data_IF_637530626801
#
_entry.id   IF_637530626801
#
_cell.length_a   1.000
_cell.length_b   1.000
_cell.length_c   1.000
_cell.angle_alpha   90.00
_cell.angle_beta   90.00
_cell.angle_gamma   90.00
#
_symmetry.space_group_name_H-M   'P 1'
#
loop_
_entity.id
_entity.type
_entity.pdbx_description
1 polymer ?
#
# COMPACT_ATOMS: atom_id res chain seq x y z
N UNK A 1 22.94 -36.51 -5.32
CA UNK A 1 21.79 -34.99 -5.90
C UNK A 1 21.31 -34.56 -4.57
N UNK A 2 21.79 -33.68 -4.36
CA UNK A 2 21.59 -32.38 -3.28
C UNK A 2 20.82 -31.27 -3.70
N UNK A 3 19.17 -31.17 -3.73
CA UNK A 3 18.51 -29.89 -3.71
C UNK A 3 18.70 -29.35 -3.11
N UNK A 4 19.26 -27.88 -3.29
CA UNK A 4 19.54 -26.32 -2.42
C UNK A 4 17.87 -25.92 -2.25
N UNK A 5 17.45 -25.85 -1.76
CA UNK A 5 16.28 -24.70 -1.58
C UNK A 5 16.69 -23.38 -0.72
N UNK A 6 16.45 -22.94 -2.45
CA UNK A 6 16.48 -21.38 -2.02
C UNK A 6 15.63 -21.10 -1.15
N UNK A 7 15.78 -20.60 0.11
CA UNK A 7 15.10 -19.60 0.92
C UNK A 7 15.09 -18.24 0.52
N UNK A 8 13.90 -17.93 -0.21
CA UNK A 8 14.45 -16.26 -0.72
C UNK A 8 13.35 -15.53 0.81
N UNK A 9 14.33 -15.13 1.43
CA UNK A 9 14.14 -13.83 2.45
C UNK A 9 13.65 -12.57 2.05
N UNK A 10 12.38 -12.37 1.59
CA UNK A 10 11.83 -11.10 1.44
C UNK A 10 12.13 -10.25 2.72
N UNK A 11 13.75 -9.04 2.30
CA UNK A 11 13.43 -8.09 3.51
C UNK A 11 12.43 -7.22 3.11
N UNK A 12 11.58 -7.03 4.05
CA UNK A 12 10.39 -5.40 4.42
C UNK A 12 11.49 -4.91 4.15
N UNK A 13 11.91 -3.48 3.78
CA UNK A 13 12.74 -2.87 3.98
C UNK A 13 11.60 -1.41 4.54
N UNK A 14 11.46 -1.43 5.85
CA UNK A 14 10.69 -0.44 6.36
C UNK A 14 11.46 0.69 6.47
N UNK A 15 11.94 1.58 5.77
CA UNK A 15 12.48 2.93 5.62
C UNK A 15 11.86 3.51 6.22
N UNK A 16 12.07 3.95 7.70
CA UNK A 16 11.59 4.80 8.87
C UNK A 16 13.10 5.94 8.46
N UNK A 17 12.80 6.70 7.90
CA UNK A 17 13.84 8.50 8.50
C UNK A 17 12.96 9.20 9.08
N UNK A 18 13.54 9.16 10.43
CA UNK A 18 13.18 9.72 11.34
C UNK A 18 13.93 10.76 11.99
N UNK A 19 13.90 12.14 11.09
CA UNK A 19 14.97 13.24 11.95
C UNK A 19 13.84 13.91 12.79
N UNK A 20 14.53 13.60 14.58
CA UNK A 20 14.19 14.54 15.69
C UNK A 20 14.65 13.80 16.67
N UNK A 21 14.91 14.88 17.62
CA UNK A 21 16.13 14.66 18.48
C UNK A 21 15.63 13.52 19.72
N UNK A 22 16.68 13.02 19.84
CA UNK A 22 16.87 11.46 20.64
C UNK A 22 16.15 10.99 22.19
N UNK A 23 14.43 11.03 21.93
CA UNK A 23 13.94 10.46 23.22
C UNK A 23 14.13 9.03 23.30
N UNK A 24 14.86 8.03 24.07
CA UNK A 24 14.51 6.18 24.09
C UNK A 24 12.82 6.19 23.70
N UNK A 25 13.03 6.26 22.71
CA UNK A 25 11.49 5.14 22.54
C UNK A 25 12.16 3.46 22.69
N UNK A 26 11.59 3.03 23.12
CA UNK A 26 11.52 1.40 23.09
C UNK A 26 11.22 0.89 22.02
N UNK A 27 12.71 0.48 20.84
CA UNK A 27 12.27 -0.45 19.95
C UNK A 27 11.46 -1.38 19.52
N UNK A 28 10.20 -1.28 19.30
CA UNK A 28 9.43 -1.93 19.12
C UNK A 28 9.82 -3.04 17.66
N UNK A 29 9.68 -4.18 18.34
CA UNK A 29 10.09 -5.62 17.59
C UNK A 29 9.13 -5.53 16.61
N UNK A 30 9.64 -5.89 15.04
CA UNK A 30 8.82 -6.64 13.87
C UNK A 30 7.31 -6.76 14.43
N UNK A 31 7.06 -7.29 15.39
CA UNK A 31 5.93 -7.84 15.63
C UNK A 31 4.78 -6.75 16.25
N UNK A 32 5.52 -5.98 17.07
CA UNK A 32 4.63 -5.31 17.88
C UNK A 32 4.05 -4.43 16.89
N UNK A 33 4.44 -3.99 15.49
CA UNK A 33 3.62 -2.98 14.60
C UNK A 33 2.66 -3.77 13.96
N UNK A 34 2.64 -4.86 14.02
CA UNK A 34 1.40 -5.84 12.73
C UNK A 34 0.50 -6.24 13.77
N UNK A 35 1.08 -6.13 15.18
CA UNK A 35 -0.57 -6.04 16.48
C UNK A 35 -1.08 -4.78 16.36
N UNK A 36 -0.23 -3.97 16.59
CA UNK A 36 -0.84 -2.63 16.80
C UNK A 36 -1.40 -2.28 15.71
N UNK A 37 -1.07 -2.24 14.52
CA UNK A 37 -2.23 -2.25 13.17
C UNK A 37 -3.46 -3.33 12.99
N UNK A 38 -3.14 -4.62 13.28
CA UNK A 38 -4.09 -5.38 13.11
C UNK A 38 -5.55 -5.21 14.42
N UNK A 39 -4.95 -4.26 15.72
CA UNK A 39 -5.83 -3.94 16.56
C UNK A 39 -6.41 -2.45 15.91
N UNK A 40 -5.52 -1.57 15.33
CA UNK A 40 -6.72 -0.73 14.73
C UNK A 40 -7.04 -0.32 13.48
N UNK A 41 -7.35 -1.52 12.56
CA UNK A 41 -7.79 -2.23 11.50
C UNK A 41 -9.30 -2.73 12.50
N UNK A 42 -9.42 -3.04 12.96
CA UNK A 42 -10.80 -2.93 13.98
C UNK A 42 -11.57 -2.26 13.97
N UNK A 43 -11.16 -0.78 14.17
CA UNK A 43 -12.07 0.31 14.49
C UNK A 43 -12.43 0.86 12.63
N UNK A 44 -11.30 0.12 11.47
CA UNK A 44 -11.83 0.67 10.25
C UNK A 44 -13.01 -0.65 9.39
N UNK A 45 -14.17 0.21 9.38
CA UNK A 45 -15.07 -0.38 8.02
C UNK A 45 -14.74 -0.18 6.71
N UNK A 46 -14.22 0.76 6.22
CA UNK A 46 -13.65 0.91 4.86
C UNK A 46 -13.11 -0.48 4.46
N UNK A 47 -13.38 -1.62 3.05
CA UNK A 47 -12.40 -2.24 2.32
C UNK A 47 -11.09 -1.18 1.60
N UNK A 48 -9.99 -1.59 2.02
CA UNK A 48 -9.12 -0.80 0.80
C UNK A 48 -9.59 -0.73 -0.21
N UNK A 49 -9.72 -1.47 -0.97
CA UNK A 49 -10.13 -1.65 -2.59
C UNK A 49 -11.32 -0.53 -3.15
N UNK A 50 -12.02 0.26 -1.79
CA UNK A 50 -12.96 0.93 -2.07
C UNK A 50 -12.36 2.41 -1.52
N UNK A 51 -11.06 2.44 -0.55
CA UNK A 51 -10.01 3.83 -0.34
C UNK A 51 -9.57 3.80 -1.67
N UNK A 52 -8.95 2.80 -2.30
CA UNK A 52 -8.65 3.04 -3.87
C UNK A 52 -9.54 3.54 -4.94
N UNK A 53 -10.79 3.02 -4.44
CA UNK A 53 -11.61 4.14 -5.97
C UNK A 53 -12.12 5.39 -4.99
N UNK A 54 -11.94 5.84 -3.90
CA UNK A 54 -12.48 7.17 -3.83
C UNK A 54 -11.35 7.12 -3.81
N UNK A 55 -10.32 7.47 -3.63
CA UNK A 55 -9.16 8.18 -4.41
C UNK A 55 -8.90 8.67 -5.73
N UNK A 56 -9.73 7.59 -6.69
CA UNK A 56 -9.63 7.61 -8.17
C UNK A 56 -9.96 9.62 -8.49
N UNK A 57 -11.12 9.88 -7.94
CA UNK A 57 -11.15 11.31 -7.47
C UNK A 57 -10.07 11.89 -7.98
N UNK A 58 -9.24 11.75 -7.27
CA UNK A 58 -7.87 13.14 -7.14
C UNK A 58 -7.20 12.35 -8.69
N UNK A 59 -6.37 11.13 -8.52
CA UNK A 59 -5.82 10.40 -9.54
C UNK A 59 -5.82 9.02 -10.20
N UNK A 60 -5.09 8.74 -10.36
CA UNK A 60 -4.83 6.87 -11.02
C UNK A 60 -4.27 6.63 -9.39
N UNK A 61 -5.08 5.66 -8.97
CA UNK A 61 -4.13 5.06 -7.89
C UNK A 61 -3.22 3.95 -8.08
N UNK A 62 -2.24 4.75 -7.63
CA UNK A 62 -0.73 3.48 -7.52
C UNK A 62 -0.59 2.73 -6.27
N UNK A 63 -0.81 2.89 -5.05
CA UNK A 63 -0.77 2.08 -4.16
C UNK A 63 -1.81 2.77 -2.98
N UNK A 64 -1.84 1.52 -2.14
CA UNK A 64 -3.03 1.71 -0.97
C UNK A 64 -2.63 1.18 0.46
N UNK A 65 -2.30 1.79 1.54
CA UNK A 65 -1.77 1.23 2.88
C UNK A 65 -2.69 1.43 4.32
N UNK A 66 -3.52 0.66 4.41
CA UNK A 66 -3.49 1.12 6.05
C UNK A 66 -2.23 1.41 7.11
N UNK A 67 -1.86 1.94 8.02
CA UNK A 67 -0.72 2.31 8.11
C UNK A 67 -1.11 2.91 9.59
N UNK A 68 -0.10 3.07 10.71
CA UNK A 68 0.31 4.43 11.55
C UNK A 68 1.42 4.93 11.54
N UNK A 69 0.44 6.45 11.30
CA UNK A 69 1.25 7.40 10.71
C UNK A 69 1.85 8.81 11.96
N UNK A 70 3.06 8.65 12.02
CA UNK A 70 2.82 10.00 13.46
C UNK A 70 1.96 9.56 15.07
N UNK A 71 1.56 8.22 14.82
CA UNK A 71 0.96 7.50 15.65
C UNK A 71 -0.37 7.75 15.84
N UNK A 72 -0.80 8.30 14.34
CA UNK A 72 -2.46 8.13 13.84
C UNK A 72 -2.41 6.79 12.89
N UNK A 73 -3.78 6.52 13.11
CA UNK A 73 -4.21 5.14 12.05
C UNK A 73 -4.70 5.97 10.84
N UNK A 74 -3.94 5.26 9.38
CA UNK A 74 -4.48 5.96 8.35
C UNK A 74 -5.47 5.29 7.09
N UNK A 75 -5.29 5.65 6.20
CA UNK A 75 -5.45 4.98 4.80
C UNK A 75 -4.79 5.80 4.01
N UNK A 76 -3.62 5.35 3.58
CA UNK A 76 -2.93 6.36 2.68
C UNK A 76 -3.34 5.45 1.30
N UNK A 77 -3.13 6.51 0.27
CA UNK A 77 -3.50 6.32 -1.27
C UNK A 77 -2.59 6.66 -1.70
N UNK A 78 -1.22 6.56 -2.70
CA UNK A 78 -0.82 7.33 -3.53
C UNK A 78 -1.53 7.39 -4.73
N UNK A 79 -1.53 8.37 -5.49
CA UNK A 79 -2.20 8.94 -6.91
C UNK A 79 -1.07 9.54 -8.04
N UNK A 80 -1.26 9.61 -9.20
CA UNK A 80 -0.69 9.81 -10.26
C UNK A 80 -1.71 10.75 -11.29
N UNK A 81 -1.36 11.72 -11.31
CA UNK A 81 -2.35 12.45 -12.79
C UNK A 81 -1.29 12.80 -13.30
N UNK A 82 -1.40 12.08 -14.76
CA UNK A 82 -0.38 12.66 -16.16
C UNK A 82 -1.11 14.49 -16.56
N UNK A 83 -0.36 15.40 -16.55
CA UNK A 83 -0.30 16.31 -17.32
C UNK A 83 0.41 16.29 -18.26
N UNK A 84 -0.02 17.07 -19.92
CA UNK A 84 0.74 17.00 -20.85
C UNK A 84 1.60 18.35 -20.88
N UNK A 85 1.82 18.89 -20.61
CA UNK A 85 2.03 20.75 -20.20
C UNK A 85 2.96 20.42 -19.27
N UNK A 86 1.90 20.29 -17.96
CA UNK A 86 2.72 20.29 -16.79
C UNK A 86 4.21 19.20 -16.24
N UNK A 87 3.57 18.16 -16.56
CA UNK A 87 4.22 16.48 -16.47
C UNK A 87 3.61 15.73 -15.38
N UNK A 88 3.98 14.94 -14.96
CA UNK A 88 3.48 13.95 -13.82
C UNK A 88 3.47 14.52 -12.52
N UNK A 89 1.87 14.59 -11.83
CA UNK A 89 2.24 15.16 -10.66
C UNK A 89 1.91 13.75 -9.65
N UNK A 90 2.27 13.52 -8.80
CA UNK A 90 2.01 13.02 -7.44
C UNK A 90 1.69 13.21 -6.33
N UNK A 91 0.68 12.59 -5.58
CA UNK A 91 -0.06 13.18 -4.40
C UNK A 91 -0.26 11.96 -3.65
N UNK A 92 -0.41 12.14 -2.39
CA UNK A 92 -1.21 11.16 -1.09
C UNK A 92 -1.96 11.39 -1.01
N UNK A 93 -3.22 10.76 -0.42
CA UNK A 93 -4.60 10.59 -0.43
C UNK A 93 -4.79 10.18 0.96
N UNK A 94 -5.17 10.72 2.05
CA UNK A 94 -5.91 10.31 3.11
C UNK A 94 -7.26 9.66 3.07
N UNK A 95 -7.81 8.96 2.69
CA UNK A 95 -9.20 8.42 2.99
C UNK A 95 -9.73 8.76 4.04
N UNK A 96 -10.89 8.57 4.96
CA UNK A 96 -11.71 8.70 6.40
C UNK A 96 -11.72 7.49 6.14
N UNK A 97 -11.47 6.02 6.99
CA UNK A 97 -11.46 4.42 6.92
C UNK A 97 -13.00 4.18 7.54
N UNK A 98 -13.70 5.23 7.74
CA UNK A 98 -14.89 4.97 8.40
C UNK A 98 -15.93 5.21 7.35
N UNK A 99 -16.24 6.86 6.54
CA UNK A 99 -17.03 7.15 5.71
C UNK A 99 -16.74 6.67 4.17
N UNK A 100 -15.06 6.82 3.92
CA UNK A 100 -14.83 6.72 2.48
C UNK A 100 -14.40 7.96 1.76
N UNK A 101 -14.37 9.13 2.42
CA UNK A 101 -14.21 10.48 1.90
C UNK A 101 -12.96 10.51 1.63
N UNK A 102 -12.19 11.62 0.66
CA UNK A 102 -11.24 12.30 0.79
C UNK A 102 -11.43 12.90 2.02
N UNK A 103 -10.52 13.26 2.82
CA UNK A 103 -9.81 13.73 4.13
C UNK A 103 -9.04 14.88 4.16
N UNK A 104 -7.91 14.19 3.15
CA UNK A 104 -6.54 15.13 2.89
C UNK A 104 -5.84 14.58 1.58
N UNK A 105 -5.40 15.63 0.92
CA UNK A 105 -4.82 15.63 -0.20
C UNK A 105 -3.20 16.68 -0.48
N UNK A 106 -2.07 15.81 -0.20
CA UNK A 106 -0.60 16.31 -0.24
C UNK A 106 0.25 15.95 -1.45
N UNK A 107 1.00 16.46 -1.79
CA UNK A 107 1.87 16.41 -3.23
C UNK A 107 3.32 15.56 -2.72
N UNK A 108 3.46 15.10 -3.30
CA UNK A 108 4.71 14.05 -3.15
C UNK A 108 5.89 14.48 -4.17
N UNK A 109 6.69 15.47 -3.84
CA UNK A 109 7.46 16.28 -3.92
C UNK A 109 9.18 15.72 -4.17
N UNK A 110 9.04 14.73 -3.48
CA UNK A 110 10.85 14.46 -3.13
C UNK A 110 10.79 12.97 -2.37
N UNK A 111 12.15 12.85 -2.50
CA UNK A 111 12.52 11.33 -1.18
C UNK A 111 12.06 10.29 -1.99
N UNK A 112 12.00 9.40 -1.07
CA UNK A 112 11.67 7.43 -1.10
C UNK A 112 10.28 7.82 -1.52
N UNK A 113 9.25 8.77 -1.07
CA UNK A 113 7.80 8.25 -1.26
C UNK A 113 7.74 8.95 -2.76
N UNK A 114 8.62 9.58 -3.36
CA UNK A 114 8.25 10.25 -5.15
C UNK A 114 9.10 9.07 -5.72
N UNK A 115 10.19 8.15 -5.84
CA UNK A 115 10.79 7.33 -5.87
C UNK A 115 9.75 6.30 -6.11
N UNK A 116 9.04 5.71 -5.13
CA UNK A 116 8.28 4.70 -4.99
C UNK A 116 7.17 4.92 -5.42
N UNK A 117 6.66 6.38 -5.86
CA UNK A 117 5.17 6.90 -6.81
C UNK A 117 5.62 6.59 -8.28
N UNK A 118 6.68 7.18 -8.27
CA UNK A 118 7.17 6.73 -9.93
C UNK A 118 7.55 5.11 -10.32
N UNK A 119 7.94 4.53 -9.06
CA UNK A 119 8.06 2.97 -9.78
C UNK A 119 6.72 2.59 -9.76
N UNK A 120 5.28 2.72 -9.08
CA UNK A 120 4.25 2.07 -9.31
C UNK A 120 3.54 2.43 -10.22
N UNK A 121 4.06 4.10 -10.91
CA UNK A 121 3.25 3.95 -11.94
C UNK A 121 3.46 3.62 -13.28
N UNK A 122 4.86 3.12 -12.94
CA UNK A 122 5.71 2.25 -14.42
C UNK A 122 4.94 0.91 -14.60
N UNK A 123 4.59 0.43 -13.42
CA UNK A 123 3.80 -0.75 -13.27
C UNK A 123 2.43 -0.94 -13.75
N UNK A 124 1.55 0.28 -13.16
CA UNK A 124 0.30 0.81 -13.27
C UNK A 124 -0.32 1.11 -15.25
N UNK A 125 0.97 1.97 -15.87
CA UNK A 125 0.89 2.49 -16.87
C UNK A 125 0.90 0.98 -18.08
N UNK A 126 1.21 0.43 -17.56
CA UNK A 126 1.35 -1.34 -18.05
C UNK A 126 0.09 -2.31 -17.76
N UNK A 127 -0.68 -1.83 -16.61
CA UNK A 127 -1.88 -2.89 -15.96
C UNK A 127 -2.90 -2.56 -16.82
N UNK A 128 -3.54 -3.55 -17.02
CA UNK A 128 -5.17 -3.43 -17.73
C UNK A 128 -6.20 -3.51 -16.82
N UNK A 129 -5.86 -3.60 -15.80
CA UNK A 129 -6.84 -4.08 -14.58
C UNK A 129 -6.35 -3.16 -13.59
N UNK A 130 -7.20 -1.83 -13.00
CA UNK A 130 -6.99 -1.47 -11.68
C UNK A 130 -6.89 -1.84 -10.93
N UNK A 131 -5.33 -1.06 -9.33
CA UNK A 131 -5.21 -2.09 -8.15
C UNK A 131 -6.32 -2.08 -7.38
N UNK A 132 -7.66 -1.74 -7.40
CA UNK A 132 -8.84 -2.20 -6.71
C UNK A 132 -9.22 -2.87 -7.13
N UNK A 133 -9.35 -3.08 -8.64
CA UNK A 133 -10.21 -4.48 -8.89
C UNK A 133 -9.05 -6.04 -8.41
N UNK A 134 -7.61 -5.72 -8.81
CA UNK A 134 -7.01 -7.00 -8.41
C UNK A 134 -7.28 -6.86 -6.74
N UNK A 135 -6.71 -6.54 -6.33
CA UNK A 135 -7.08 -6.12 -4.48
C UNK A 135 -8.46 -6.67 -4.32
N UNK A 136 -9.70 -6.21 -4.87
CA UNK A 136 -10.67 -6.87 -5.21
C UNK A 136 -11.30 -8.48 -4.94
N UNK A 137 -10.25 -9.05 -6.18
CA UNK A 137 -10.19 -10.30 -6.68
C UNK A 137 -9.01 -10.91 -5.03
N UNK A 138 -8.09 -10.53 -4.77
CA UNK A 138 -7.06 -11.00 -4.06
C UNK A 138 -8.14 -11.66 -2.50
N UNK A 139 -8.92 -10.50 -2.04
CA UNK A 139 -9.76 -10.94 -0.75
C UNK A 139 -11.21 -11.91 -1.35
N UNK A 140 -11.41 -11.55 -2.74
CA UNK A 140 -12.67 -12.98 -2.75
C UNK A 140 -12.16 -13.92 -2.79
N UNK A 141 -11.18 -14.22 -3.34
CA UNK A 141 -10.14 -15.81 -3.38
C UNK A 141 -9.81 -16.09 -1.94
N UNK A 142 -9.62 -15.01 -0.83
CA UNK A 142 -8.81 -15.55 0.24
C UNK A 142 -10.25 -15.18 1.31
N UNK A 143 -11.19 -16.00 1.19
CA UNK A 143 -12.56 -15.84 2.46
C UNK A 143 -12.04 -15.69 3.66
N UNK A 144 -13.01 -14.34 4.43
CA UNK A 144 -12.37 -13.64 5.97
C UNK A 144 -10.85 -13.49 6.01
N UNK A 145 -10.34 -12.58 5.16
CA UNK A 145 -9.36 -12.15 5.01
C UNK A 145 -9.53 -10.34 4.35
N UNK A 146 -8.93 -9.54 5.19
CA UNK A 146 -8.99 -8.18 4.56
C UNK A 146 -7.74 -7.81 3.65
N UNK A 147 -7.99 -6.84 3.15
CA UNK A 147 -6.90 -6.31 2.21
C UNK A 147 -6.13 -4.83 3.13
N UNK A 148 -4.59 -5.07 3.50
CA UNK A 148 -4.33 -3.87 4.53
C UNK A 148 -3.34 -2.90 3.26
N UNK A 149 -2.45 -3.66 2.55
CA UNK A 149 -1.38 -3.00 1.74
C UNK A 149 -1.83 -3.78 -0.02
N UNK A 150 -1.45 -2.92 -0.76
CA UNK A 150 -1.46 -3.12 -1.98
C UNK A 150 -0.41 -2.03 -3.00
N UNK A 151 0.17 -3.05 -3.25
CA UNK A 151 1.44 -1.90 -4.16
C UNK A 151 1.73 -3.16 -5.41
N UNK A 152 1.63 -2.11 -6.45
CA UNK A 152 1.47 -2.84 -7.82
C UNK A 152 3.32 -2.72 -7.97
N UNK A 153 3.69 -3.71 -8.90
CA UNK A 153 5.34 -3.66 -9.04
C UNK A 153 5.19 -4.40 -11.06
N UNK A 154 6.78 -4.52 -11.47
CA UNK A 154 6.76 -5.22 -12.69
C UNK A 154 7.73 -6.68 -12.31
N UNK A 155 6.56 -7.88 -12.18
CA UNK A 155 7.81 -9.00 -12.24
C UNK A 155 7.81 -9.47 -13.61
N UNK A 156 9.14 -9.82 -14.06
CA UNK A 156 9.65 -10.14 -15.13
C UNK A 156 9.08 -9.88 -16.19
N UNK A 157 8.61 -7.91 -15.87
CA UNK A 157 8.45 -6.74 -16.58
C UNK A 157 6.58 -6.90 -17.03
N UNK A 158 5.94 -8.30 -16.71
CA UNK A 158 4.92 -7.79 -16.38
C UNK A 158 4.46 -6.90 -15.46
N UNK A 159 2.75 -6.32 -15.29
CA UNK A 159 2.55 -5.85 -14.27
C UNK A 159 1.56 -6.84 -12.84
N UNK A 160 1.64 -6.70 -12.08
CA UNK A 160 1.31 -7.09 -10.75
C UNK A 160 1.03 -6.50 -9.58
N UNK A 161 0.08 -6.90 -8.90
CA UNK A 161 -0.12 -6.23 -7.71
C UNK A 161 0.31 -6.76 -6.25
N UNK A 162 1.42 -6.90 -5.80
CA UNK A 162 1.02 -7.06 -3.98
C UNK A 162 -0.17 -6.77 -3.29
N UNK A 163 -0.93 -7.88 -2.58
CA UNK A 163 -1.34 -7.56 -1.70
C UNK A 163 -1.61 -8.39 -0.17
N UNK A 164 -1.22 -7.24 0.55
CA UNK A 164 -1.02 -7.86 1.73
C UNK A 164 -2.25 -8.31 2.74
N UNK A 165 -2.75 -9.36 2.99
CA UNK A 165 -4.10 -9.31 3.97
C UNK A 165 -4.26 -9.86 4.94
N UNK A 166 -4.67 -9.62 5.87
CA UNK A 166 -4.83 -9.96 7.00
C UNK A 166 -6.15 -10.72 7.27
N UNK A 167 -6.07 -11.79 8.20
CA UNK A 167 -7.49 -12.57 9.34
C UNK A 167 -7.04 -12.81 10.83
N UNK A 168 -7.20 -11.59 11.65
CA UNK A 168 -6.68 -11.52 12.92
C UNK A 168 -5.37 -11.45 12.87
N UNK A 169 -4.35 -12.23 13.35
CA UNK A 169 -3.36 -12.38 13.62
C UNK A 169 -2.61 -12.90 12.02
N UNK A 170 -3.15 -13.58 11.52
CA UNK A 170 -2.36 -14.39 10.38
C UNK A 170 -2.43 -13.17 8.94
N UNK A 171 -1.39 -13.66 8.69
CA UNK A 171 -0.77 -11.96 7.08
C UNK A 171 -0.33 -13.51 6.27
N UNK A 172 -0.81 -12.62 4.77
CA UNK A 172 0.15 -12.77 3.59
C UNK A 172 0.16 -12.13 2.84
N UNK A 173 0.48 -12.71 1.96
CA UNK A 173 1.02 -11.44 0.42
C UNK A 173 0.49 -12.70 -0.34
N UNK A 174 -0.39 -12.25 -1.19
CA UNK A 174 -0.74 -12.36 -2.60
C UNK A 174 0.04 -11.93 -3.59
N UNK A 175 -0.16 -12.20 -5.15
CA UNK A 175 0.01 -11.53 -5.70
C UNK A 175 -0.96 -11.76 -7.14
N UNK A 176 -1.08 -10.87 -7.46
CA UNK A 176 -2.21 -10.28 -8.74
C UNK A 176 -1.94 -10.00 -9.59
N UNK A 177 -2.64 -10.94 -10.52
CA UNK A 177 -2.28 -10.11 -12.35
C UNK A 177 -2.70 -8.85 -12.60
N UNK A 178 -2.57 -8.23 -13.37
CA UNK A 178 -2.80 -6.47 -13.47
C UNK A 178 -2.91 -6.63 -15.01
N UNK A 179 -2.47 -7.33 -16.27
CA UNK A 179 -2.67 -7.19 -17.11
C UNK A 179 -3.78 -8.02 -17.72
#
# INVERSE_FOLDING_TARGET
>A
MRQIEIVTTVILSLAVLARGPVGALAQAGPGDGRETLARALQGASLPLERGLTASAAVGIPLSGKYEIDDGAFQLSVYTWKGDAVAGDSFTEVIVDYSTGNVSKVETITDGGDLAAAQSQKTAMTRAKRSLAEATAAAVRANAGYRAVIATPSLESGAPVAEVTLVKGDDWKVVTERLD
#
